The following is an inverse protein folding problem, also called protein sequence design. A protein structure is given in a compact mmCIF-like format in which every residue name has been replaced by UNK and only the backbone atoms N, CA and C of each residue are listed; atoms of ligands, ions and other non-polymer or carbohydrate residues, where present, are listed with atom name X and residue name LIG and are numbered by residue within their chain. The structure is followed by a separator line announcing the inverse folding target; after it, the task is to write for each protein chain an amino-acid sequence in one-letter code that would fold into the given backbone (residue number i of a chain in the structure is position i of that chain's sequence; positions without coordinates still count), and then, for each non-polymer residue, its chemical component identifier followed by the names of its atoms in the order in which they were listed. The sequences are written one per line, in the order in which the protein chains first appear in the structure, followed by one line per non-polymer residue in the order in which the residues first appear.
data_IF_929765441185
#
_entry.id   IF_929765441185
#
_cell.length_a   1.000
_cell.length_b   1.000
_cell.length_c   1.000
_cell.angle_alpha   90.00
_cell.angle_beta   90.00
_cell.angle_gamma   90.00
#
_symmetry.space_group_name_H-M   'P 1'
#
loop_
_entity.id
_entity.type
_entity.pdbx_description
1 polymer ?
#
# COMPACT_ATOMS: atom_id res chain seq x y z
N UNK A 1 -11.68 -4.77 8.21
CA UNK A 1 -12.23 -4.84 6.84
C UNK A 1 -11.46 -3.87 6.28
N UNK A 2 -10.81 -4.17 5.01
CA UNK A 2 -10.42 -3.04 4.20
C UNK A 2 -11.50 -2.63 3.71
N UNK A 3 -11.64 -0.94 2.99
CA UNK A 3 -12.73 -0.52 2.34
C UNK A 3 -11.52 -0.63 0.73
N UNK A 4 -12.37 -0.49 -0.40
CA UNK A 4 -11.79 -1.18 -1.83
C UNK A 4 -11.85 0.26 -2.31
N UNK A 5 -10.72 0.58 -3.18
CA UNK A 5 -9.92 2.20 -3.18
C UNK A 5 -9.85 1.46 -5.33
N UNK A 6 -10.39 3.03 -5.80
CA UNK A 6 -9.96 3.19 -6.87
C UNK A 6 -8.51 3.60 -7.44
N UNK A 7 -8.07 2.92 -8.20
CA UNK A 7 -6.64 3.05 -8.38
C UNK A 7 -6.69 4.51 -9.87
N UNK A 8 -6.37 5.38 -9.62
CA UNK A 8 -6.14 6.20 -10.86
C UNK A 8 -4.53 6.12 -11.23
N UNK A 9 -4.04 5.58 -12.51
CA UNK A 9 -2.93 5.25 -13.24
C UNK A 9 -2.21 6.54 -13.55
N UNK A 10 -0.89 7.17 -13.33
CA UNK A 10 -0.12 7.87 -13.59
C UNK A 10 -0.50 8.82 -15.20
N UNK A 11 -1.03 7.92 -16.10
CA UNK A 11 -1.13 8.37 -17.72
C UNK A 11 -2.44 8.42 -17.76
N UNK A 12 -3.40 8.39 -16.37
CA UNK A 12 -4.87 9.03 -16.55
C UNK A 12 -5.22 10.28 -17.11
N UNK A 13 -6.08 10.65 -17.80
CA UNK A 13 -6.16 12.25 -18.47
C UNK A 13 -6.90 12.86 -17.12
N UNK A 14 -7.27 12.70 -16.15
CA UNK A 14 -7.92 13.30 -15.01
C UNK A 14 -6.63 13.99 -14.04
N UNK A 15 -6.11 13.76 -14.25
CA UNK A 15 -4.35 14.22 -13.70
C UNK A 15 -3.81 15.41 -14.42
N UNK A 16 -3.53 16.45 -13.39
CA UNK A 16 -3.81 17.63 -14.18
C UNK A 16 -2.16 17.47 -13.96
N UNK A 17 -1.01 18.33 -14.70
CA UNK A 17 0.39 18.71 -14.52
C UNK A 17 0.61 19.71 -14.80
N UNK A 18 1.22 20.35 -14.67
CA UNK A 18 1.68 21.47 -14.15
C UNK A 18 3.47 22.08 -14.30
N UNK A 19 3.87 22.40 -15.04
CA UNK A 19 4.86 22.32 -15.64
C UNK A 19 5.80 22.06 -16.51
N UNK A 20 6.80 22.12 -17.24
CA UNK A 20 6.98 22.05 -18.53
C UNK A 20 8.24 20.99 -19.21
N UNK A 21 8.59 20.46 -18.09
CA UNK A 21 9.39 19.16 -17.68
C UNK A 21 8.91 17.71 -17.58
N UNK A 22 7.20 17.24 -17.42
CA UNK A 22 6.87 15.86 -17.31
C UNK A 22 7.16 15.14 -18.56
N UNK A 23 7.75 14.10 -18.05
CA UNK A 23 8.17 12.99 -18.87
C UNK A 23 7.72 11.87 -18.57
N UNK A 24 6.70 11.01 -19.53
CA UNK A 24 6.02 9.96 -19.15
C UNK A 24 7.77 9.06 -19.94
N UNK A 25 7.39 7.46 -18.76
CA UNK A 25 8.31 6.73 -18.86
C UNK A 25 7.68 4.91 -18.93
N UNK A 26 7.91 4.15 -19.51
CA UNK A 26 7.50 2.84 -19.60
C UNK A 26 8.47 1.67 -19.56
N UNK A 27 8.24 1.00 -18.51
CA UNK A 27 9.25 -0.37 -18.47
C UNK A 27 10.65 0.09 -17.85
N UNK A 28 11.08 0.82 -17.80
CA UNK A 28 13.22 1.37 -17.54
C UNK A 28 12.81 0.95 -15.73
N UNK A 29 11.83 1.24 -15.03
CA UNK A 29 11.78 0.93 -13.73
C UNK A 29 11.31 -0.59 -13.44
N UNK A 30 11.01 -1.30 -14.00
CA UNK A 30 10.13 -2.41 -13.53
C UNK A 30 11.27 -3.63 -12.74
N UNK A 31 12.78 -3.62 -12.79
CA UNK A 31 13.69 -4.31 -12.12
C UNK A 31 13.90 -3.60 -10.95
N UNK A 32 13.60 -2.26 -10.51
CA UNK A 32 13.40 -1.66 -9.09
C UNK A 32 13.05 -1.64 -7.63
N UNK A 33 14.28 -2.25 -6.98
CA UNK A 33 13.95 -2.74 -5.28
C UNK A 33 13.24 -3.97 -5.60
N UNK A 34 12.76 -4.48 -4.26
CA UNK A 34 11.90 -5.68 -4.21
C UNK A 34 10.13 -5.87 -4.13
N UNK A 35 9.98 -4.45 -4.46
CA UNK A 35 8.39 -4.33 -4.94
C UNK A 35 7.71 -4.54 -5.76
N UNK A 36 8.19 -5.08 -6.97
CA UNK A 36 7.62 -5.12 -8.35
C UNK A 36 7.85 -4.19 -9.10
N UNK A 37 7.00 -4.18 -10.68
CA UNK A 37 7.23 -2.82 -11.11
C UNK A 37 6.59 -1.97 -10.73
N UNK A 38 6.34 -1.00 -11.88
CA UNK A 38 5.17 0.40 -11.42
C UNK A 38 4.06 -0.07 -11.45
N UNK A 39 2.61 0.21 -10.99
CA UNK A 39 1.53 0.28 -11.65
C UNK A 39 1.86 0.19 -13.49
N UNK A 40 1.00 -1.32 -14.08
CA UNK A 40 0.94 -0.98 -15.50
C UNK A 40 2.61 -0.69 -16.18
N UNK A 41 3.60 -0.54 -15.26
CA UNK A 41 4.70 -0.26 -15.92
C UNK A 41 5.07 0.90 -16.49
N UNK A 42 4.13 2.14 -15.56
CA UNK A 42 4.11 3.39 -16.28
C UNK A 42 4.76 4.26 -15.34
N UNK A 43 5.06 5.13 -15.40
CA UNK A 43 5.51 6.65 -14.70
C UNK A 43 5.18 7.87 -15.13
N UNK A 44 5.21 8.39 -14.29
CA UNK A 44 5.21 9.97 -14.95
C UNK A 44 6.59 10.62 -14.09
N UNK A 45 7.19 11.74 -14.45
CA UNK A 45 8.79 12.00 -13.94
C UNK A 45 9.10 13.81 -14.95
N UNK A 46 9.76 14.19 -13.30
CA UNK A 46 10.04 15.79 -13.93
C UNK A 46 11.91 15.49 -13.33
N UNK A 47 11.90 16.49 -13.73
CA UNK A 47 13.43 17.47 -13.46
C UNK A 47 13.53 18.61 -13.30
N UNK A 48 13.01 19.63 -12.67
CA UNK A 48 12.27 20.59 -12.45
C UNK A 48 11.37 20.56 -11.20
N UNK A 49 10.89 21.90 -11.03
CA UNK A 49 9.97 22.20 -10.13
C UNK A 49 8.60 22.27 -10.88
N UNK A 50 8.01 21.40 -10.47
CA UNK A 50 6.68 20.96 -11.15
C UNK A 50 5.11 20.37 -9.60
N UNK A 51 4.38 20.79 -10.39
CA UNK A 51 3.02 20.07 -10.12
C UNK A 51 2.31 19.26 -10.98
N UNK A 52 1.51 18.36 -9.53
CA UNK A 52 0.19 17.67 -10.54
C UNK A 52 -0.91 17.82 -9.21
N UNK A 53 -2.15 17.91 -9.89
CA UNK A 53 -3.17 17.66 -8.91
C UNK A 53 -4.05 16.54 -9.78
N UNK A 54 -5.30 16.46 -8.68
CA UNK A 54 -6.24 15.88 -9.40
C UNK A 54 -7.57 15.48 -8.10
N UNK A 55 -8.50 15.74 -8.22
CA UNK A 55 -10.22 15.96 -8.36
C UNK A 55 -10.49 14.73 -7.62
N UNK A 56 -11.23 14.55 -6.54
CA UNK A 56 -11.66 13.00 -6.16
C UNK A 56 -12.97 13.25 -5.76
N UNK A 57 -13.69 12.65 -5.19
CA UNK A 57 -14.68 12.28 -3.70
C UNK A 57 -13.96 10.88 -3.36
N UNK A 58 -13.68 11.58 -1.78
CA UNK A 58 -13.84 10.17 -1.11
C UNK A 58 -13.48 10.23 0.14
N UNK A 59 -13.21 9.41 1.10
CA UNK A 59 -12.87 9.01 2.77
C UNK A 59 -11.59 9.09 3.07
N UNK A 60 -10.72 9.01 1.90
CA UNK A 60 -9.02 8.90 2.18
C UNK A 60 -8.35 8.27 0.83
N UNK A 61 -7.09 9.07 0.79
CA UNK A 61 -6.19 9.35 -0.64
C UNK A 61 -4.55 8.33 -0.12
N UNK A 62 -4.03 7.99 -1.17
CA UNK A 62 -2.84 7.58 -0.94
C UNK A 62 -1.94 7.92 -2.53
N UNK A 63 -0.82 8.68 -2.78
CA UNK A 63 -0.07 8.69 -3.61
C UNK A 63 1.18 7.62 -3.31
N UNK A 64 1.46 7.18 -4.49
CA UNK A 64 2.33 6.24 -5.18
C UNK A 64 3.64 6.67 -6.21
N UNK A 65 4.79 6.48 -5.83
CA UNK A 65 5.78 6.80 -6.79
C UNK A 65 6.85 5.81 -7.00
N UNK A 66 8.24 6.33 -7.57
CA UNK A 66 9.37 5.76 -7.72
C UNK A 66 10.20 6.56 -7.20
N UNK A 67 11.46 6.18 -6.63
CA UNK A 67 12.89 6.88 -6.41
C UNK A 67 14.00 5.81 -6.55
N UNK A 68 14.92 6.68 -7.47
CA UNK A 68 16.08 6.32 -7.79
C UNK A 68 16.93 6.35 -6.23
N UNK A 69 17.83 5.65 -6.57
CA UNK A 69 19.25 5.41 -5.41
C UNK A 69 19.75 6.65 -5.72
N UNK A 70 19.89 7.37 -4.23
CA UNK A 70 20.99 8.63 -4.18
C UNK A 70 22.10 8.57 -3.15
N UNK A 71 22.85 9.11 -3.95
CA UNK A 71 24.58 8.39 -3.47
C UNK A 71 24.75 9.55 -2.35
N UNK A 72 24.15 11.11 -2.63
CA UNK A 72 24.56 12.32 -1.79
C UNK A 72 23.70 11.77 -0.24
N UNK A 73 24.77 12.59 0.54
CA UNK A 73 24.05 12.44 2.10
C UNK A 73 23.68 13.86 2.88
N UNK A 74 23.85 14.88 1.70
CA UNK A 74 23.52 16.20 2.72
C UNK A 74 22.58 16.57 1.81
N UNK A 75 21.82 16.38 0.66
CA UNK A 75 21.12 17.06 0.10
C UNK A 75 19.52 16.18 -0.01
N UNK A 76 18.62 15.97 0.49
CA UNK A 76 17.56 15.35 -0.07
C UNK A 76 17.02 15.76 -1.23
N UNK A 77 17.18 15.22 -2.31
CA UNK A 77 16.37 15.77 -3.96
C UNK A 77 15.44 14.20 -4.38
N UNK A 78 14.51 14.63 -5.19
CA UNK A 78 13.45 15.63 -5.10
C UNK A 78 13.03 15.72 -4.01
N UNK A 79 12.23 17.11 -3.35
CA UNK A 79 11.45 16.69 -2.36
C UNK A 79 9.81 17.17 -3.14
N UNK A 80 9.16 17.06 -1.95
CA UNK A 80 7.83 17.37 -2.60
C UNK A 80 6.41 17.14 -1.37
N UNK A 81 5.78 17.86 -1.81
CA UNK A 81 4.34 18.40 -0.47
C UNK A 81 3.91 18.25 -1.14
N UNK A 82 2.64 17.42 -0.31
CA UNK A 82 1.18 17.20 -0.98
C UNK A 82 0.46 18.21 0.25
N UNK A 83 -0.65 18.16 -0.68
CA UNK A 83 -2.04 19.08 0.26
C UNK A 83 -2.92 18.51 -0.57
N UNK A 84 -4.35 18.55 0.79
CA UNK A 84 -5.56 18.45 0.20
C UNK A 84 -6.01 19.67 0.58
N UNK A 85 -7.55 19.98 -0.28
CA UNK A 85 -8.07 21.22 0.09
C UNK A 85 -6.92 22.58 0.08
N UNK A 86 -5.72 22.71 -0.44
CA UNK A 86 -4.77 23.57 0.18
C UNK A 86 -4.06 23.13 1.49
N UNK A 87 -4.78 22.17 2.32
CA UNK A 87 -4.31 21.94 4.03
C UNK A 87 -3.00 21.05 3.35
N UNK A 88 -1.52 21.33 3.91
CA UNK A 88 -0.95 20.10 3.82
C UNK A 88 -1.04 19.09 5.04
N UNK A 89 -1.03 18.36 4.20
CA UNK A 89 -0.53 16.49 4.42
C UNK A 89 1.12 16.18 4.52
N UNK A 90 0.98 15.21 5.74
CA UNK A 90 2.02 14.92 5.96
C UNK A 90 2.85 14.05 4.56
N UNK A 91 4.03 14.29 3.73
CA UNK A 91 4.67 13.78 2.82
C UNK A 91 5.68 12.68 3.52
N UNK A 92 5.70 11.46 3.02
CA UNK A 92 7.09 10.76 3.26
C UNK A 92 8.50 11.51 2.81
N UNK A 93 9.60 11.20 2.79
CA UNK A 93 11.20 11.89 2.43
C UNK A 93 11.70 10.60 1.87
N UNK A 94 12.37 11.49 0.69
CA UNK A 94 13.48 10.49 0.05
C UNK A 94 13.83 9.58 0.47
N UNK A 95 14.07 8.10 -0.11
CA UNK A 95 14.78 6.47 0.40
C UNK A 95 16.00 7.37 -0.48
N UNK A 96 17.10 6.47 0.45
CA UNK A 96 18.84 6.03 -0.42
C UNK A 96 18.55 5.17 -1.51
N UNK A 97 17.56 4.04 -1.14
CA UNK A 97 17.74 3.04 -2.23
C UNK A 97 16.57 2.93 -3.07
N UNK A 98 16.99 2.37 -4.37
CA UNK A 98 15.96 2.50 -5.50
C UNK A 98 14.77 1.75 -5.01
N UNK A 99 13.68 2.29 -5.40
CA UNK A 99 12.47 1.37 -4.91
C UNK A 99 10.76 1.52 -5.61
N UNK A 100 10.18 0.73 -5.97
CA UNK A 100 9.10 1.14 -6.49
C UNK A 100 8.27 0.92 -5.31
N UNK A 101 6.68 1.59 -5.91
CA UNK A 101 5.61 1.63 -5.26
C UNK A 101 5.82 1.92 -3.93
N UNK A 102 6.68 3.38 -3.81
CA UNK A 102 6.86 3.97 -2.25
C UNK A 102 5.54 4.86 -2.50
N UNK A 103 4.76 5.12 -1.21
CA UNK A 103 4.20 6.01 -0.71
C UNK A 103 5.02 7.56 -0.77
N UNK A 104 4.52 8.31 -1.31
CA UNK A 104 4.56 9.69 -1.43
C UNK A 104 3.92 10.60 -0.36
N UNK A 105 2.63 10.52 -0.05
CA UNK A 105 1.65 11.04 0.83
C UNK A 105 0.37 10.38 0.89
N UNK A 106 0.04 10.22 2.21
CA UNK A 106 -0.97 9.10 2.40
C UNK A 106 -2.03 10.18 3.65
N UNK A 107 -3.87 10.39 3.40
CA UNK A 107 -4.07 10.83 4.43
C UNK A 107 -5.58 10.10 4.56
N UNK A 108 -6.03 9.44 5.67
CA UNK A 108 -7.28 8.52 5.74
C UNK A 108 -8.22 9.60 6.85
N UNK A 109 -8.31 10.33 7.09
CA UNK A 109 -8.80 11.28 7.79
C UNK A 109 -9.08 12.80 6.94
N UNK A 110 -9.70 12.62 5.75
CA UNK A 110 -9.83 13.93 5.17
C UNK A 110 -11.13 14.64 6.31
N UNK A 111 -11.14 15.50 5.68
CA UNK A 111 -12.17 17.12 6.47
C UNK A 111 -12.63 17.82 5.24
N UNK A 112 -13.64 17.76 4.93
CA UNK A 112 -15.35 16.86 5.29
C UNK A 112 -14.81 15.29 5.37
N UNK A 113 -15.12 14.88 6.20
CA UNK A 113 -14.59 13.53 6.13
C UNK A 113 -14.86 12.47 5.23
N UNK A 114 -16.27 12.66 4.12
CA UNK A 114 -16.69 12.31 2.61
C UNK A 114 -16.93 13.40 2.49
N UNK A 115 -16.64 13.42 0.24
CA UNK A 115 -17.41 14.67 -0.22
C UNK A 115 -16.43 14.56 -0.97
N UNK A 116 -15.86 15.35 -1.96
CA UNK A 116 -15.33 16.38 -3.13
C UNK A 116 -13.98 16.80 -2.17
N UNK A 117 -12.47 17.00 -2.49
CA UNK A 117 -11.63 16.96 -2.72
C UNK A 117 -10.60 16.99 -4.11
N UNK A 118 -9.75 17.95 -3.51
CA UNK A 118 -8.36 18.52 -4.69
C UNK A 118 -7.20 17.55 -3.70
N UNK A 119 -6.61 16.90 -4.92
CA UNK A 119 -5.09 16.44 -4.15
C UNK A 119 -4.01 17.71 -5.35
N UNK A 120 -3.35 18.01 -4.54
CA UNK A 120 -1.94 18.62 -4.70
C UNK A 120 -0.67 18.39 -4.68
N UNK A 121 0.13 17.95 -5.45
CA UNK A 121 1.48 17.84 -5.24
C UNK A 121 2.76 18.48 -6.08
N UNK A 122 3.16 19.27 -4.94
CA UNK A 122 4.13 19.97 -5.42
C UNK A 122 5.83 19.68 -5.02
N UNK A 123 6.31 19.45 -6.00
CA UNK A 123 7.52 19.04 -6.73
C UNK A 123 8.44 20.11 -6.78
N UNK A 124 9.86 19.63 -5.78
CA UNK A 124 11.10 20.73 -5.78
C UNK A 124 11.92 19.99 -6.72
N UNK A 125 13.17 19.94 -7.16
CA UNK A 125 14.34 19.48 -8.13
C UNK A 125 15.28 20.25 -8.05
N UNK A 126 16.17 19.64 -6.82
CA UNK A 126 17.69 20.93 -7.03
C UNK A 126 18.92 20.38 -7.59
N UNK A 127 18.77 19.11 -8.36
CA UNK A 127 20.21 18.13 -8.41
C UNK A 127 20.07 17.53 -9.83
N UNK A 128 18.69 17.95 -10.35
CA UNK A 128 18.54 17.14 -11.73
C UNK A 128 17.88 15.94 -11.18
N UNK A 129 17.89 15.07 -10.68
CA UNK A 129 17.04 14.04 -9.96
C UNK A 129 15.77 13.98 -9.91
N UNK A 130 15.22 12.96 -11.52
CA UNK A 130 13.77 12.83 -11.90
C UNK A 130 13.24 12.20 -10.20
N UNK A 131 12.23 13.21 -10.16
CA UNK A 131 10.80 12.51 -9.17
C UNK A 131 9.83 11.96 -10.01
N UNK A 132 9.68 10.97 -9.65
CA UNK A 132 8.44 9.58 -10.66
C UNK A 132 7.15 9.36 -9.37
N UNK A 133 6.34 9.80 -10.03
CA UNK A 133 4.55 9.44 -9.95
C UNK A 133 4.20 8.28 -10.73
N UNK A 134 3.43 7.57 -9.60
CA UNK A 134 2.71 5.96 -10.42
C UNK A 134 1.65 5.99 -10.02
N UNK A 135 0.80 6.35 -9.40
CA UNK A 135 -0.50 6.28 -9.23
C UNK A 135 -1.48 7.06 -7.78
N UNK A 136 -1.97 7.21 -7.96
CA UNK A 136 -3.38 7.23 -6.76
C UNK A 136 -4.01 6.69 -6.66
N UNK A 137 -4.48 6.15 -4.77
CA UNK A 137 -5.37 5.09 -4.73
C UNK A 137 -6.20 6.52 -4.28
N UNK A 138 -7.37 5.86 -3.69
CA UNK A 138 -8.44 6.52 -3.15
C UNK A 138 -9.60 5.84 -2.87
N UNK A 139 -10.04 6.40 -1.90
CA UNK A 139 -11.35 5.36 -1.11
C UNK A 139 -12.52 6.18 -1.43
N UNK A 140 -13.63 5.49 -2.51
CA UNK A 140 -14.61 6.87 -3.18
C UNK A 140 -15.54 6.75 -2.21
N UNK A 141 -16.43 8.27 -2.58
CA UNK A 141 -17.69 8.26 -1.91
C UNK A 141 -18.84 7.44 -2.54
N UNK A 142 -20.01 7.09 -1.77
CA UNK A 142 -21.24 6.00 -2.01
C UNK A 142 -21.58 7.18 -3.04
N UNK A 143 -21.63 8.07 -3.58
CA UNK A 143 -22.13 8.71 -4.56
C UNK A 143 -20.58 8.79 -6.25
N UNK A 144 -19.77 7.96 -6.05
CA UNK A 144 -18.63 7.63 -7.10
C UNK A 144 -18.95 6.62 -8.02
N UNK A 145 -19.76 6.63 -9.51
CA UNK A 145 -20.01 5.58 -10.30
C UNK A 145 -18.19 5.44 -10.41
N UNK A 146 -18.56 3.88 -10.25
CA UNK A 146 -17.99 2.88 -10.39
C UNK A 146 -17.11 2.42 -11.89
N UNK A 147 -17.66 3.14 -13.03
CA UNK A 147 -17.90 2.70 -14.72
C UNK A 147 -16.12 3.48 -14.68
N UNK A 148 -16.02 2.31 -15.90
CA UNK A 148 -14.75 2.25 -15.94
C UNK A 148 -13.26 2.64 -15.03
N UNK A 149 -13.86 2.39 -13.81
CA UNK A 149 -12.44 1.93 -12.73
C UNK A 149 -12.06 0.98 -12.18
N UNK A 150 -10.88 1.31 -12.14
CA UNK A 150 -10.02 -0.23 -11.35
C UNK A 150 -9.63 -0.20 -10.10
N UNK A 151 -10.79 -1.00 -9.46
CA UNK A 151 -10.86 -1.61 -8.49
C UNK A 151 -9.72 -2.24 -7.59
N UNK A 152 -9.37 -1.74 -6.61
CA UNK A 152 -7.96 -2.71 -5.50
C UNK A 152 -8.82 -3.28 -4.32
N UNK A 153 -8.70 -4.11 -4.30
CA UNK A 153 -9.27 -5.01 -3.08
C UNK A 153 -8.42 -5.98 -2.49
N UNK A 154 -7.76 -5.79 -1.67
CA UNK A 154 -7.34 -6.16 -0.14
C UNK A 154 -7.35 -7.58 0.01
N UNK A 155 -6.41 -8.51 0.86
CA UNK A 155 -7.16 -9.75 0.71
C UNK A 155 -7.78 -10.10 1.92
N UNK A 156 -7.65 -9.02 2.63
CA UNK A 156 -8.62 -8.90 4.27
C UNK A 156 -10.19 -8.49 3.83
N UNK A 157 -10.79 -7.90 2.21
CA UNK A 157 -11.64 -7.97 1.95
C UNK A 157 -12.80 -8.70 2.59
N UNK A 158 -14.14 -8.59 3.34
CA UNK A 158 -15.34 -9.60 3.83
C UNK A 158 -15.45 -10.70 2.29
N UNK A 159 -15.85 -10.36 1.62
CA UNK A 159 -15.91 -10.95 0.16
C UNK A 159 -15.06 -11.83 -0.09
N UNK A 160 -13.99 -11.99 0.17
CA UNK A 160 -13.27 -13.19 -0.13
C UNK A 160 -13.32 -14.49 0.82
N UNK A 161 -13.63 -15.75 -0.06
CA UNK A 161 -13.90 -16.85 0.23
C UNK A 161 -12.45 -17.89 0.48
N UNK A 162 -11.65 -17.29 1.05
CA UNK A 162 -10.64 -18.37 1.59
C UNK A 162 -10.80 -20.18 2.16
N UNK A 163 -10.53 -21.02 1.53
CA UNK A 163 -11.03 -22.25 1.60
C UNK A 163 -9.43 -23.36 1.99
N UNK A 164 -9.52 -24.02 2.71
CA UNK A 164 -8.85 -25.11 3.18
C UNK A 164 -7.22 -24.46 3.24
N UNK A 165 -6.25 -24.23 4.83
CA UNK A 165 -5.42 -24.30 4.69
C UNK A 165 -4.44 -23.06 3.81
N UNK A 166 -5.29 -22.04 4.12
CA UNK A 166 -4.97 -20.31 3.91
C UNK A 166 -4.38 -20.24 5.30
N UNK A 167 -3.69 -19.06 5.42
CA UNK A 167 -3.35 -18.50 6.70
C UNK A 167 -2.69 -16.65 6.31
N UNK A 168 -3.12 -15.98 6.99
CA UNK A 168 -2.62 -14.95 6.89
C UNK A 168 -0.91 -14.65 6.90
N UNK A 169 -0.27 -14.08 6.16
CA UNK A 169 1.41 -13.57 6.04
C UNK A 169 1.52 -12.26 6.07
N UNK A 170 2.00 -11.41 6.84
CA UNK A 170 1.99 -10.03 7.09
C UNK A 170 0.46 -9.54 6.70
N UNK A 171 0.08 -8.56 5.80
CA UNK A 171 -0.84 -8.11 4.78
C UNK A 171 -1.04 -8.93 3.69
N UNK A 172 -1.00 -10.22 3.40
CA UNK A 172 -1.45 -10.87 2.55
C UNK A 172 -2.08 -12.40 2.72
N UNK A 173 -2.50 -13.19 2.06
CA UNK A 173 -2.56 -14.87 2.39
C UNK A 173 -2.31 -15.33 1.87
N UNK A 174 -1.91 -16.60 2.56
CA UNK A 174 -0.95 -17.99 2.14
C UNK A 174 -1.50 -18.97 2.09
N UNK A 175 -1.40 -19.95 1.07
CA UNK A 175 -1.32 -21.41 1.26
C UNK A 175 -0.19 -22.47 0.63
N UNK A 176 0.07 -23.68 1.59
CA UNK A 176 0.89 -24.35 1.32
C UNK A 176 -0.03 -25.42 0.45
N UNK A 177 -1.00 -25.72 0.75
CA UNK A 177 -2.28 -27.30 1.34
C UNK A 177 -2.65 -27.16 -0.39
N UNK A 178 -1.86 -28.26 -1.05
CA UNK A 178 -2.25 -28.64 -2.31
C UNK A 178 -4.09 -28.69 -2.10
N UNK A 179 -4.54 -28.20 -3.29
CA UNK A 179 -6.48 -28.00 -3.50
C UNK A 179 -6.67 -26.81 -2.70
N UNK A 180 -5.88 -26.10 -2.05
CA UNK A 180 -6.52 -25.57 -0.89
C UNK A 180 -7.16 -24.53 -2.56
N UNK A 181 -8.37 -23.64 -2.24
CA UNK A 181 -9.11 -22.75 -2.98
C UNK A 181 -9.58 -21.56 -2.46
N UNK A 182 -9.71 -20.72 -3.26
CA UNK A 182 -10.63 -18.95 -2.77
C UNK A 182 -11.35 -18.94 -3.87
N UNK A 183 -12.46 -18.52 -3.52
CA UNK A 183 -13.56 -17.78 -4.02
C UNK A 183 -13.61 -16.42 -3.96
N UNK A 184 -14.51 -15.63 -5.15
CA UNK A 184 -14.68 -14.58 -5.17
C UNK A 184 -15.78 -13.72 -6.00
N UNK A 185 -16.72 -13.35 -5.82
CA UNK A 185 -17.95 -12.55 -7.12
C UNK A 185 -17.31 -11.63 -7.21
N UNK A 186 -16.96 -10.97 -8.02
CA UNK A 186 -17.02 -9.74 -8.68
C UNK A 186 -17.90 -8.98 -9.62
N UNK A 187 -18.09 -7.80 -9.87
CA UNK A 187 -19.20 -7.09 -11.09
C UNK A 187 -17.83 -6.28 -11.87
N UNK A 188 -17.45 -6.66 -13.00
CA UNK A 188 -16.34 -5.92 -13.98
C UNK A 188 -16.59 -6.91 -15.45
N UNK A 189 -15.39 -6.49 -16.09
CA UNK A 189 -14.80 -6.72 -17.12
C UNK A 189 -13.59 -8.23 -16.99
N UNK A 190 -12.46 -8.12 -16.01
CA UNK A 190 -11.70 -8.32 -15.82
C UNK A 190 -10.96 -8.33 -14.46
N UNK A 191 -10.30 -9.30 -14.07
CA UNK A 191 -9.54 -9.75 -12.53
C UNK A 191 -8.05 -10.19 -12.77
N UNK A 192 -7.07 -9.16 -12.44
CA UNK A 192 -5.76 -9.26 -12.08
C UNK A 192 -5.26 -9.28 -10.88
N UNK A 193 -5.02 -10.53 -10.72
CA UNK A 193 -4.45 -11.31 -9.03
C UNK A 193 -2.41 -11.29 -8.79
N UNK A 194 -2.58 -9.91 -7.83
CA UNK A 194 -1.36 -9.79 -7.04
C UNK A 194 -0.55 -10.56 -6.12
N UNK A 195 0.62 -11.31 -6.09
CA UNK A 195 1.00 -12.06 -5.16
C UNK A 195 2.31 -11.28 -4.31
N UNK A 196 2.90 -12.14 -3.76
CA UNK A 196 4.27 -11.91 -3.18
C UNK A 196 4.90 -13.07 -3.55
N UNK A 197 6.64 -13.03 -3.39
CA UNK A 197 7.38 -14.11 -3.37
C UNK A 197 7.97 -14.18 -2.06
N UNK A 198 7.57 -15.04 -1.33
CA UNK A 198 8.15 -14.70 -0.02
C UNK A 198 9.70 -15.40 0.55
N UNK A 199 10.47 -14.82 0.84
CA UNK A 199 11.74 -15.29 1.38
C UNK A 199 11.89 -16.41 2.32
N UNK A 200 12.49 -16.95 2.34
CA UNK A 200 12.28 -18.10 3.78
C UNK A 200 11.67 -19.43 3.06
N UNK A 201 10.56 -19.40 2.15
CA UNK A 201 9.41 -20.34 1.87
C UNK A 201 10.24 -21.31 0.60
N UNK A 202 9.74 -22.67 0.37
CA UNK A 202 10.21 -23.31 -0.69
C UNK A 202 10.43 -22.62 -2.23
N UNK A 203 11.00 -22.98 -2.69
CA UNK A 203 10.99 -21.82 -3.67
C UNK A 203 11.03 -23.08 -5.36
N UNK A 204 10.37 -24.35 -5.31
CA UNK A 204 10.26 -25.00 -6.59
C UNK A 204 8.93 -24.58 -7.20
N UNK A 205 9.23 -24.47 -8.01
CA UNK A 205 8.44 -24.28 -9.33
C UNK A 205 7.27 -24.76 -9.26
N UNK A 206 5.59 -24.54 -9.63
CA UNK A 206 4.45 -24.84 -9.57
C UNK A 206 3.42 -24.00 -10.60
N UNK A 207 1.93 -24.72 -10.32
CA UNK A 207 1.39 -23.88 -11.01
C UNK A 207 -0.20 -23.55 -9.92
N UNK A 208 -1.21 -22.89 -10.49
CA UNK A 208 -2.61 -23.35 -9.97
C UNK A 208 -3.77 -23.57 -11.02
N UNK A 209 -4.79 -23.03 -11.06
CA UNK A 209 -6.17 -23.15 -11.95
C UNK A 209 -6.75 -22.17 -11.81
N UNK A 210 -7.57 -21.28 -12.56
CA UNK A 210 -8.87 -20.45 -11.77
C UNK A 210 -9.78 -21.11 -13.06
N UNK A 211 -10.54 -20.74 -12.41
CA UNK A 211 -12.22 -20.34 -13.66
C UNK A 211 -13.08 -19.28 -13.40
N UNK A 212 -14.07 -18.56 -14.19
CA UNK A 212 -14.95 -17.95 -14.29
C UNK A 212 -15.91 -18.38 -14.57
N UNK A 213 -17.01 -18.03 -13.68
CA UNK A 213 -18.86 -18.62 -13.83
C UNK A 213 -18.65 -20.15 -13.74
N UNK A 214 -17.63 -20.71 -13.33
CA UNK A 214 -18.04 -22.21 -13.68
C UNK A 214 -17.55 -23.10 -14.36
N UNK A 215 -16.86 -22.28 -15.50
CA UNK A 215 -16.14 -22.40 -16.62
C UNK A 215 -15.20 -24.00 -16.91
N UNK A 216 -14.63 -23.99 -17.77
CA UNK A 216 -13.42 -24.42 -17.70
C UNK A 216 -12.07 -23.79 -17.58
N UNK A 217 -11.16 -24.66 -16.39
CA UNK A 217 -10.15 -24.51 -15.55
C UNK A 217 -9.40 -23.71 -16.82
N UNK A 218 -8.09 -22.75 -16.19
CA UNK A 218 -6.97 -22.14 -16.58
C UNK A 218 -5.85 -22.45 -16.26
N UNK A 219 -4.52 -23.04 -16.41
CA UNK A 219 -3.84 -23.09 -15.50
C UNK A 219 -2.76 -21.56 -15.91
N UNK A 220 -2.02 -21.35 -14.53
CA UNK A 220 -1.66 -20.44 -14.19
C UNK A 220 -0.07 -20.91 -13.60
N UNK A 221 1.03 -20.62 -14.34
CA UNK A 221 2.73 -20.75 -13.31
C UNK A 221 2.94 -19.94 -12.39
N UNK A 222 3.41 -20.17 -11.42
CA UNK A 222 3.86 -19.87 -10.05
C UNK A 222 5.04 -20.11 -10.38
N UNK A 223 5.97 -18.72 -10.44
CA UNK A 223 7.52 -18.75 -11.05
C UNK A 223 8.17 -19.05 -9.31
N UNK A 224 9.20 -20.28 -9.57
CA UNK A 224 9.86 -20.63 -8.57
C UNK A 224 11.05 -19.83 -8.31
N UNK A 225 11.82 -19.77 -6.99
CA UNK A 225 12.80 -18.82 -6.86
C UNK A 225 13.72 -19.94 -6.13
N UNK A 226 15.06 -19.09 -6.53
CA UNK A 226 16.20 -20.01 -6.26
C UNK A 226 16.18 -19.77 -4.48
N UNK A 227 16.91 -20.91 -3.67
CA UNK A 227 16.96 -20.96 -2.55
C UNK A 227 17.65 -19.79 -1.80
N UNK A 228 18.49 -19.09 -1.98
CA UNK A 228 19.18 -17.68 -1.67
C UNK A 228 18.38 -16.20 -1.95
N UNK A 229 16.86 -17.07 -2.07
CA UNK A 229 15.86 -15.37 -2.04
C UNK A 229 15.93 -14.96 -0.63
N UNK A 230 16.85 -13.66 -0.31
CA UNK A 230 16.83 -12.98 0.58
C UNK A 230 16.09 -12.05 1.15
N UNK A 231 15.72 -11.75 -0.01
CA UNK A 231 14.03 -10.45 0.09
C UNK A 231 12.67 -11.12 -0.55
N UNK A 232 11.94 -10.76 0.32
CA UNK A 232 10.61 -10.99 -0.07
C UNK A 232 10.32 -10.22 -1.37
N UNK A 233 9.63 -10.44 -2.38
CA UNK A 233 9.43 -9.77 -3.34
C UNK A 233 7.25 -9.76 -3.81
N UNK A 234 7.33 -8.29 -3.50
CA UNK A 234 6.22 -7.40 -3.95
C UNK A 234 5.16 -7.59 -5.05
N UNK A 235 4.33 -6.94 -4.82
CA UNK A 235 3.20 -6.87 -6.29
C UNK A 235 3.77 -7.54 -6.99
N UNK A 236 3.47 -9.19 -7.26
CA UNK A 236 3.88 -9.72 -8.45
C UNK A 236 2.58 -10.06 -8.55
N UNK A 237 2.43 -9.96 -10.10
CA UNK A 237 1.15 -10.25 -11.11
C UNK A 237 1.24 -11.67 -11.27
N UNK A 238 0.37 -12.87 -11.09
CA UNK A 238 -0.01 -13.86 -11.32
C UNK A 238 -0.44 -14.29 -12.60
N UNK A 239 -1.76 -13.78 -12.91
CA UNK A 239 -2.48 -13.73 -14.11
C UNK A 239 -3.63 -12.49 -14.28
N UNK A 240 -3.83 -12.47 -14.88
CA UNK A 240 -5.54 -11.11 -15.52
C UNK A 240 -5.96 -12.19 -16.38
N UNK A 241 -7.38 -12.53 -15.96
CA UNK A 241 -8.72 -12.77 -16.64
C UNK A 241 -8.45 -12.24 -18.05
N UNK A 242 -9.17 -12.97 -19.17
CA UNK A 242 -9.53 -11.87 -20.14
C UNK A 242 -10.62 -11.35 -20.07
N UNK A 243 -10.71 -10.68 -21.20
CA UNK A 243 -12.08 -9.62 -21.01
C UNK A 243 -13.08 -10.64 -20.95
N UNK A 244 -14.18 -10.32 -20.20
CA UNK A 244 -15.42 -10.56 -20.35
C UNK A 244 -16.40 -9.45 -20.31
N UNK A 245 -17.74 -10.00 -20.51
CA UNK A 245 -18.96 -8.94 -20.77
C UNK A 245 -18.99 -8.48 -19.41
N UNK A 246 -19.20 -6.95 -19.31
CA UNK A 246 -20.01 -6.54 -18.05
C UNK A 246 -20.64 -6.83 -17.85
N UNK A 247 -20.50 -7.67 -16.57
CA UNK A 247 -21.68 -8.17 -15.59
C UNK A 247 -21.09 -8.75 -13.91
N UNK A 248 -21.76 -9.41 -13.55
CA UNK A 248 -21.36 -9.99 -12.12
C UNK A 248 -21.10 -11.62 -12.80
N UNK A 249 -19.78 -11.58 -12.21
CA UNK A 249 -18.81 -12.91 -12.04
C UNK A 249 -18.13 -13.33 -11.12
N UNK A 250 -17.97 -14.88 -11.02
CA UNK A 250 -17.71 -15.45 -9.84
C UNK A 250 -16.02 -16.21 -10.33
N UNK A 251 -14.78 -16.00 -9.71
CA UNK A 251 -13.69 -16.40 -10.05
C UNK A 251 -13.33 -17.58 -8.48
N UNK A 252 -13.19 -18.43 -9.00
CA UNK A 252 -12.53 -19.52 -8.34
C UNK A 252 -11.17 -19.64 -8.82
N UNK A 253 -10.49 -20.06 -7.65
CA UNK A 253 -8.40 -20.09 -8.00
C UNK A 253 -8.49 -21.47 -6.85
N UNK A 254 -7.88 -22.47 -7.84
CA UNK A 254 -7.34 -23.73 -6.63
C UNK A 254 -5.46 -23.73 -7.06
N UNK A 255 -5.31 -24.13 -6.15
CA UNK A 255 -3.55 -24.04 -5.65
C UNK A 255 -2.92 -25.62 -5.91
N UNK A 256 -2.36 -26.21 -6.87
CA UNK A 256 -1.77 -27.27 -7.37
C UNK A 256 -0.65 -27.74 -6.87
N UNK A 257 0.49 -26.66 -5.70
CA UNK A 257 1.43 -27.18 -5.53
C UNK A 257 1.04 -27.82 -4.04
N UNK A 258 2.58 -27.99 -3.29
CA UNK A 258 2.37 -28.11 -2.02
C UNK A 258 3.42 -28.05 -0.85
N UNK A 259 4.06 -28.58 0.53
CA UNK A 259 5.18 -28.24 1.29
C UNK A 259 6.06 -27.86 0.69
N UNK A 260 6.89 -28.31 -0.50
CA UNK A 260 7.78 -28.51 -0.86
C UNK A 260 8.13 -27.01 -2.20
N UNK A 261 6.69 -26.58 -2.91
CA UNK A 261 6.55 -26.07 -3.87
C UNK A 261 6.40 -24.76 -3.16
N UNK A 262 6.70 -23.45 -4.19
CA UNK A 262 6.14 -22.07 -3.73
C UNK A 262 4.91 -21.75 -3.51
N UNK A 263 4.95 -21.20 -2.43
CA UNK A 263 3.32 -20.86 -1.73
C UNK A 263 2.18 -20.31 -2.40
N UNK A 264 1.16 -19.94 -2.96
CA UNK A 264 0.23 -19.31 -3.36
C UNK A 264 -0.25 -18.18 -2.64
N UNK A 265 0.33 -17.04 -2.97
CA UNK A 265 -0.25 -16.14 -1.86
C UNK A 265 -1.17 -14.90 -3.03
N UNK A 266 -2.19 -14.48 -2.40
CA UNK A 266 -3.09 -12.88 -2.53
C UNK A 266 -2.40 -12.00 -1.60
N UNK A 267 -2.27 -10.78 -2.01
CA UNK A 267 -1.89 -9.57 -1.39
C UNK A 267 -3.56 -8.37 -1.94
N UNK A 268 -3.81 -8.18 -2.95
CA UNK A 268 -4.48 -8.18 -3.58
C UNK A 268 -5.32 -8.22 -4.90
N UNK A 269 -6.64 -8.03 -5.52
CA UNK A 269 -6.77 -7.78 -6.66
C UNK A 269 -7.03 -6.91 -7.29
N UNK A 270 -7.43 -6.37 -8.68
CA UNK A 270 -7.43 -5.44 -9.40
C UNK A 270 -8.72 -5.86 -10.40
N UNK A 271 -9.99 -5.46 -9.95
CA UNK A 271 -11.19 -5.69 -11.23
C UNK A 271 -11.29 -4.49 -12.10
N UNK A 272 -11.09 -4.74 -13.30
CA UNK A 272 -11.97 -3.39 -14.15
C UNK A 272 -13.14 -3.11 -14.19
N UNK A 273 -13.20 -2.15 -14.52
CA UNK A 273 -14.65 -1.52 -14.78
C UNK A 273 -15.98 -2.08 -13.20
N UNK A 274 -15.05 -2.25 -12.70
CA UNK A 274 -15.73 -2.66 -11.10
C UNK A 274 -16.77 -2.16 -10.54
N UNK A 275 -17.86 -2.82 -10.36
CA UNK A 275 -18.93 -1.53 -9.30
C UNK A 275 -18.85 -2.18 -7.93
N UNK A 276 -18.63 -1.75 -6.90
CA UNK A 276 -18.64 -2.16 -5.43
C UNK A 276 -19.80 -2.47 -5.25
N UNK A 277 -19.99 -3.91 -4.98
CA UNK A 277 -21.44 -4.16 -4.58
C UNK A 277 -21.73 -3.95 -3.03
N UNK A 278 -22.15 -2.29 -3.08
CA UNK A 278 -22.89 -2.02 -1.93
C UNK A 278 -24.53 -2.62 -1.88
N UNK A 279 -24.82 -3.68 -0.88
CA UNK A 279 -25.85 -4.32 -1.41
C UNK A 279 -27.03 -3.55 -0.71
N UNK A 280 -27.64 -2.90 -1.73
CA UNK A 280 -29.38 -1.96 -1.78
C UNK A 280 -30.32 -3.04 -1.48
N UNK A 281 -30.95 -2.90 -0.15
CA UNK A 281 -31.69 -4.18 0.23
C UNK A 281 -33.18 -3.12 -0.23
N UNK A 282 -33.06 -2.53 -1.67
CA UNK A 282 -35.00 -2.06 -1.65
C UNK A 282 -36.00 -3.05 -1.56
N UNK A 283 -36.56 -2.87 -0.60
CA UNK A 283 -37.68 -3.45 -0.34
C UNK A 283 -39.21 -2.98 -1.20
N UNK A 284 -39.49 -3.45 -1.96
CA UNK A 284 -40.77 -3.29 -3.12
C UNK A 284 -42.09 -4.15 -2.57
N UNK A 285 -42.48 -3.47 -1.53
CA UNK A 285 -44.06 -3.74 -0.79
C UNK A 285 -45.00 -3.51 -2.04
N UNK A 286 -45.11 -4.60 -2.48
CA UNK A 286 -45.53 -5.33 -4.02
C UNK A 286 -47.10 -6.10 -3.78
N UNK A 287 -48.34 -4.86 -2.85
CA UNK A 287 -49.68 -5.77 -2.83
C UNK A 287 -50.52 -6.05 -3.75
N UNK A 288 -50.25 -7.50 -4.40
CA UNK A 288 -51.76 -7.66 -5.25
C UNK A 288 -52.57 -8.78 -4.36
N UNK A 289 -53.73 -8.56 -4.37
CA UNK A 289 -55.16 -9.63 -3.29
C UNK A 289 -55.52 -10.73 -4.58
N UNK A 290 -55.62 -11.66 -3.47
CA UNK A 290 -56.31 -12.79 -3.96
C UNK A 290 -57.05 -13.53 -4.73
N UNK A 291 -57.21 -14.13 -5.24
CA UNK A 291 -57.93 -15.73 -5.33
C UNK A 291 -57.45 -16.69 -6.52
N UNK A 292 -57.29 -18.03 -6.02
CA UNK A 292 -58.62 -18.99 -5.41
C UNK A 292 -57.82 -20.17 -5.04
N UNK A 293 -57.62 -21.00 -4.11
CA UNK A 293 -58.17 -22.52 -4.14
C UNK A 293 -57.29 -23.50 -3.70
N UNK A 294 -56.34 -23.97 -3.29
CA UNK A 294 -56.00 -25.54 -2.91
C UNK A 294 -56.45 -25.78 -1.26
N UNK A 295 -57.12 -26.97 -1.37
CA UNK A 295 -56.74 -27.55 0.23
C UNK A 295 -56.10 -28.66 0.07
N UNK A 296 -55.12 -28.86 0.67
CA UNK A 296 -54.47 -30.21 1.86
C UNK A 296 -53.42 -29.77 2.51
N UNK A 297 -53.87 -30.68 3.44
CA UNK A 297 -52.68 -30.11 4.72
C UNK A 297 -51.41 -30.91 4.60
N UNK A 298 -50.91 -29.81 5.26
CA UNK A 298 -48.98 -30.42 5.99
C UNK A 298 -48.75 -29.36 7.22
N UNK A 299 -47.66 -29.83 7.81
CA UNK A 299 -47.31 -30.15 9.56
C UNK A 299 -47.18 -28.40 10.04
N UNK A 300 -47.35 -28.71 11.51
CA UNK A 300 -47.41 -27.21 12.38
C UNK A 300 -45.89 -26.51 11.54
N UNK A 301 -46.11 -24.93 11.31
CA UNK A 301 -45.09 -24.14 11.95
C UNK A 301 -44.50 -23.90 12.88
N UNK A 302 -43.33 -23.91 13.41
CA UNK A 302 -42.99 -23.32 15.12
C UNK A 302 -42.71 -21.97 14.48
N UNK A 303 -43.31 -21.47 15.36
CA UNK A 303 -43.46 -19.83 16.10
C UNK A 303 -41.93 -19.85 16.75
N UNK A 304 -41.11 -18.78 15.81
CA UNK A 304 -39.76 -18.09 16.31
C UNK A 304 -40.24 -17.25 17.59
N UNK A 305 -39.74 -17.87 19.09
CA UNK A 305 -40.31 -17.37 20.00
C UNK A 305 -38.66 -15.70 20.07
N UNK A 306 -38.90 -14.77 19.39
CA UNK A 306 -38.45 -13.25 19.62
C UNK A 306 -37.88 -12.84 21.29
N UNK A 307 -38.66 -13.02 21.64
CA UNK A 307 -38.39 -12.79 23.15
C UNK A 307 -37.26 -13.20 24.38
N UNK A 308 -36.81 -14.37 23.79
CA UNK A 308 -35.51 -15.07 24.07
C UNK A 308 -34.02 -14.33 23.77
N UNK A 309 -34.18 -13.86 22.68
CA UNK A 309 -33.01 -12.99 22.03
C UNK A 309 -32.36 -11.83 22.68
N UNK A 310 -33.66 -11.11 23.10
CA UNK A 310 -33.69 -9.88 23.29
C UNK A 310 -33.16 -9.43 24.90
N UNK A 311 -33.89 -10.46 25.91
CA UNK A 311 -33.29 -10.81 27.11
C UNK A 311 -31.63 -11.22 27.27
N UNK A 312 -31.13 -11.64 26.78
CA UNK A 312 -29.53 -11.87 26.92
C UNK A 312 -28.44 -11.04 26.69
N UNK A 313 -28.98 -10.05 25.96
CA UNK A 313 -28.40 -8.90 25.59
C UNK A 313 -27.98 -7.61 26.46
N UNK A 314 -29.06 -7.79 27.47
CA UNK A 314 -29.55 -6.53 28.21
C UNK A 314 -28.00 -6.99 29.42
N UNK A 315 -28.92 -8.54 29.75
CA UNK A 315 -27.93 -9.13 30.93
C UNK A 315 -26.21 -9.28 30.87
N UNK A 316 -26.04 -9.35 29.35
CA UNK A 316 -24.16 -9.41 29.50
C UNK A 316 -24.21 -8.20 29.31
N UNK A 317 -24.40 -7.20 29.11
CA UNK A 317 -23.57 -5.69 29.22
C UNK A 317 -23.75 -5.10 30.52
N UNK A 318 -25.07 -5.37 31.75
CA UNK A 318 -25.07 -4.82 32.96
C UNK A 318 -23.46 -5.71 33.65
N UNK A 319 -23.78 -7.26 33.79
CA UNK A 319 -22.35 -8.30 34.04
C UNK A 319 -21.02 -7.48 33.78
N UNK A 320 -21.05 -7.16 32.35
CA UNK A 320 -20.12 -6.69 32.22
C UNK A 320 -19.59 -5.53 32.55
N UNK A 321 -20.45 -4.52 32.64
CA UNK A 321 -20.11 -3.11 33.49
C UNK A 321 -20.02 -3.46 34.96
N UNK A 322 -20.66 -4.73 35.39
CA UNK A 322 -20.35 -4.57 37.23
C UNK A 322 -18.73 -5.16 37.05
N UNK A 323 -18.29 -6.52 36.14
CA UNK A 323 -16.53 -6.71 36.42
C UNK A 323 -15.89 -5.65 36.19
N UNK A 324 -16.36 -4.47 34.84
CA UNK A 324 -15.29 -3.58 35.08
C UNK A 324 -14.91 -2.69 35.81
N UNK A 325 -15.76 -2.19 36.69
CA UNK A 325 -16.47 -1.17 37.91
C UNK A 325 -15.60 -2.06 38.93
N UNK A 326 -15.40 -3.65 39.14
CA UNK A 326 -15.05 -4.15 40.47
C UNK A 326 -13.45 -4.47 39.84
N UNK A 327 -13.07 -4.84 38.95
CA UNK A 327 -11.63 -4.42 38.74
C UNK A 327 -10.53 -3.36 38.30
N UNK A 328 -11.69 -1.95 37.93
CA UNK A 328 -10.74 -0.53 38.27
C UNK A 328 -10.90 -0.44 39.91
N UNK A 329 -11.81 -0.87 40.73
CA UNK A 329 -11.69 -0.87 42.30
C UNK A 329 -10.54 -1.80 42.51
N UNK A 330 -10.58 -2.90 42.26
CA UNK A 330 -9.25 -3.15 42.39
C UNK A 330 -8.27 -2.69 42.78
N UNK A 331 -7.98 -2.36 40.87
CA UNK A 331 -6.73 -1.86 40.87
C UNK A 331 -6.22 -0.81 41.45
N UNK A 332 -6.90 0.63 42.05
CA UNK A 332 -6.97 1.19 42.75
C UNK A 332 -6.74 1.14 43.87
N UNK A 333 -7.24 -0.33 44.15
CA UNK A 333 -6.75 -0.72 45.79
C UNK A 333 -5.25 -1.07 46.08
N UNK A 334 -4.84 -1.97 44.89
CA UNK A 334 -3.58 -2.18 44.98
C UNK A 334 -2.36 -1.31 45.01
N UNK A 335 -3.30 0.14 44.41
CA UNK A 335 -2.26 1.04 44.05
C UNK A 335 -1.45 1.90 45.84
N UNK A 336 -2.09 1.55 46.71
CA UNK A 336 -2.35 2.71 48.04
C UNK A 336 -0.85 1.89 48.76
N UNK A 337 -0.13 1.07 48.51
CA UNK A 337 0.89 0.19 48.93
C UNK A 337 2.18 0.63 48.88
N UNK A 338 2.42 1.89 47.98
CA UNK A 338 3.89 2.05 47.45
C UNK A 338 4.00 3.62 47.66
N UNK A 339 4.29 4.24 49.27
CA UNK A 339 5.04 5.24 49.51
C UNK A 339 6.08 5.31 48.44
N UNK A 340 6.27 6.49 48.27
CA UNK A 340 7.23 6.91 47.94
C UNK A 340 8.52 7.06 48.49
N UNK A 341 9.92 6.84 48.46
CA UNK A 341 10.94 6.52 49.35
C UNK A 341 11.61 7.94 48.98
N UNK A 342 11.36 8.66 49.92
CA UNK A 342 12.33 10.52 49.45
C UNK A 342 13.96 10.10 49.36
N UNK A 343 14.45 10.00 48.06
CA UNK A 343 16.01 9.76 48.08
C UNK A 343 16.40 11.49 48.24
N UNK A 344 17.85 11.73 48.87
CA UNK A 344 17.98 13.13 49.14
C UNK A 344 18.42 13.93 47.92
N UNK A 345 18.62 15.11 48.32
CA UNK A 345 19.16 16.33 47.67
C UNK A 345 20.31 16.40 47.79
N UNK A 346 20.66 16.84 46.65
CA UNK A 346 21.89 17.23 46.41
C UNK A 346 22.74 18.29 45.56
N UNK A 347 23.39 19.11 46.20
CA UNK A 347 23.57 20.54 46.08
C UNK A 347 24.20 20.86 44.43
N UNK A 348 23.84 22.09 44.20
CA UNK A 348 24.31 22.83 42.59
C UNK A 348 25.94 23.08 42.64
N UNK A 349 26.18 22.68 41.80
CA UNK A 349 27.47 22.47 41.44
C UNK A 349 28.28 24.09 41.35
N UNK A 350 29.20 24.45 41.67
CA UNK A 350 30.13 25.92 41.78
C UNK A 350 30.70 25.82 40.94
N UNK A 351 30.71 27.22 40.17
CA UNK A 351 31.65 27.16 39.05
C UNK A 351 32.84 27.90 39.26
N UNK A 352 34.18 27.23 39.23
CA UNK A 352 35.46 27.53 39.48
C UNK A 352 36.15 28.14 38.05
N UNK A 353 36.36 29.49 37.99
CA UNK A 353 37.09 29.24 37.13
C UNK A 353 38.52 29.01 37.19
N UNK A 354 39.36 28.62 36.39
CA UNK A 354 40.36 27.83 36.23
C UNK A 354 40.97 28.78 34.99
N UNK A 355 42.49 29.64 35.85
CA UNK A 355 43.16 30.80 34.42
C UNK A 355 44.35 29.88 33.80
N UNK A 356 44.22 30.45 32.69
CA UNK A 356 44.90 29.90 31.95
C UNK A 356 46.60 29.97 31.43
N UNK A 357 47.49 29.62 31.48
CA UNK A 357 49.01 29.54 31.89
C UNK A 357 49.52 30.02 30.16
N UNK A 358 50.22 31.57 30.06
CA UNK A 358 50.48 31.11 28.54
C UNK A 358 52.26 30.39 28.79
N UNK A 359 51.96 29.85 27.76
CA UNK A 359 53.26 29.24 27.12
C UNK A 359 53.64 29.59 25.65
N UNK A 360 54.83 30.09 25.71
CA UNK A 360 55.78 31.08 24.86
C UNK A 360 56.13 29.99 23.54
N UNK A 361 56.44 30.13 22.31
CA UNK A 361 56.56 29.78 21.78
C UNK A 361 57.52 30.37 20.40
N UNK A 362 58.98 30.14 20.27
CA UNK A 362 59.99 30.96 19.87
C UNK A 362 59.99 30.27 18.16
N UNK A 363 60.42 31.15 17.40
CA UNK A 363 61.02 30.49 15.91
C UNK A 363 62.22 29.72 16.00
N UNK A 364 61.89 28.66 14.59
CA UNK A 364 62.91 27.94 13.92
C UNK A 364 62.63 27.64 12.29
N UNK A 365 63.45 28.16 11.53
CA UNK A 365 63.05 28.28 10.31
C UNK A 365 63.24 27.07 9.55
N UNK A 366 62.81 26.88 8.43
CA UNK A 366 63.27 26.00 7.08
C UNK A 366 62.18 26.30 6.03
N UNK A 367 63.02 26.53 5.16
CA UNK A 367 63.08 26.66 3.54
C UNK A 367 62.03 26.72 2.61
N UNK A 368 61.54 27.09 1.89
CA UNK A 368 60.78 26.10 0.76
C UNK A 368 61.57 26.54 -0.75
N UNK A 369 61.37 25.54 -1.17
CA UNK A 369 62.38 25.41 -2.71
C UNK A 369 60.84 25.04 -3.89
N UNK A 370 60.26 26.04 -4.94
CA UNK A 370 59.43 25.71 -5.71
C UNK A 370 60.04 25.39 -6.98
N UNK A 371 60.16 24.81 -7.99
CA UNK A 371 60.36 24.43 -9.21
C UNK A 371 59.13 24.78 -10.26
N UNK A 372 59.14 25.81 -11.08
CA UNK A 372 58.42 25.90 -12.05
C UNK A 372 59.73 25.78 -13.78
N UNK A 373 59.23 25.17 -14.89
CA UNK A 373 59.91 25.50 -15.65
C UNK A 373 58.63 25.07 -16.80
N UNK A 374 59.51 26.35 -17.63
CA UNK A 374 58.43 26.93 -18.94
C UNK A 374 58.42 26.57 -20.12
N UNK A 375 57.81 26.56 -21.17
CA UNK A 375 57.68 26.59 -22.66
C UNK A 375 59.08 26.71 -23.24
N UNK A 376 58.75 26.26 -24.31
CA UNK A 376 59.39 26.18 -25.58
C UNK A 376 58.79 25.59 -26.95
N UNK A 377 58.66 26.34 -28.21
CA UNK A 377 58.51 25.72 -29.12
C UNK A 377 59.26 25.64 -30.59
N UNK A 378 59.16 25.43 -31.70
CA UNK A 378 59.53 25.50 -33.44
C UNK A 378 60.02 24.25 -33.64
N UNK A 379 59.32 24.26 -34.81
CA UNK A 379 59.60 23.60 -35.90
C UNK A 379 60.71 22.22 -36.75
N UNK A 380 60.20 21.60 -37.65
CA UNK A 380 60.84 20.79 -38.39
C UNK A 380 60.63 20.16 -39.85
N UNK A 381 59.73 20.30 -40.78
CA UNK A 381 59.40 19.38 -41.91
C UNK A 381 60.40 18.23 -41.95
N UNK A 382 59.76 17.15 -42.88
CA UNK A 382 60.53 15.98 -43.61
C UNK A 382 60.28 14.72 -43.75
N UNK A 383 59.21 14.08 -44.46
CA UNK A 383 58.99 13.81 -45.79
C UNK A 383 59.82 12.47 -45.91
N UNK A 384 58.68 11.36 -46.70
CA UNK A 384 59.55 10.38 -47.82
C UNK A 384 59.29 8.88 -46.94
N UNK A 385 58.67 8.04 -46.96
CA UNK A 385 58.24 7.27 -48.63
C UNK A 385 57.20 6.22 -48.71
#
# INVERSE_FOLDING_TARGET
MSKRAIIVDDSHPSINYVGDSWISDQGSHDNKGNYGPPFKSTLHGTTSSASFSFQFSGTGIKVYGSNDKHNDSVISDPKWSCFIDQQSITASKPEKEAQNHRHLCENNNLKPQDGPHTLTVNVTVAQNQTFWFDRIEYVPSSTVSLDDSLILIESNDAEFRYRDGWKKSGTANMTKTNGASFEFGFTGISVTWFSWVLSGEPGNSTNGTWAIDGGSRTTFNINGHTADLKTTQYNQKLFETPTLPMGQHNLSVVYNGNKDTIPLTLDYLVVQNGTSSTTQTLSSTGSKISNDNHNNDNPPIQKSNVGAIVGSVIGSVSVLIILSILFIFLRRRRRSHHRPTFIGQVDPFEYQSFHHPQSKLSAGSHSAQSASFLYYAGYGSGRKT
#
